data_IF_689757580907
#
_entry.id   IF_689757580907
#
_cell.length_a   1.000
_cell.length_b   1.000
_cell.length_c   1.000
_cell.angle_alpha   90.00
_cell.angle_beta   90.00
_cell.angle_gamma   90.00
#
_symmetry.space_group_name_H-M   'P 1'
#
loop_
_entity.id
_entity.type
_entity.pdbx_description
1 polymer ?
#
# COMPACT_ATOMS: atom_id res chain seq x y z
N UNK A 1 15.92 12.69 10.08
CA UNK A 1 16.83 11.66 9.56
C UNK A 1 16.90 10.89 10.67
N UNK A 2 15.95 9.32 11.04
CA UNK A 2 16.00 8.38 11.40
C UNK A 2 17.54 7.77 11.92
N UNK A 3 18.20 7.07 13.31
CA UNK A 3 19.13 6.64 13.77
C UNK A 3 19.51 5.61 12.99
N UNK A 4 20.48 5.08 13.24
CA UNK A 4 20.60 3.31 13.16
C UNK A 4 19.80 2.28 13.76
N UNK A 5 20.03 2.85 15.20
CA UNK A 5 19.66 2.20 15.69
C UNK A 5 17.89 2.51 16.12
N UNK A 6 17.03 2.93 15.58
CA UNK A 6 16.04 3.28 15.43
C UNK A 6 15.87 2.37 14.27
N UNK A 7 16.32 2.64 12.70
CA UNK A 7 16.10 2.19 11.87
C UNK A 7 15.55 0.55 11.54
N UNK A 8 16.66 0.03 12.80
CA UNK A 8 16.88 -1.71 13.47
C UNK A 8 16.17 -1.98 13.90
N UNK A 9 15.31 -0.64 14.99
CA UNK A 9 14.23 -1.32 16.04
C UNK A 9 12.95 -1.30 14.93
N UNK A 10 12.80 -0.44 13.62
CA UNK A 10 11.59 -0.49 13.07
C UNK A 10 11.71 -1.84 11.74
N UNK A 11 12.84 -2.48 11.58
CA UNK A 11 12.80 -3.22 11.04
C UNK A 11 12.27 -4.45 11.56
N UNK A 12 12.78 -4.61 13.06
CA UNK A 12 12.66 -6.02 13.78
C UNK A 12 11.19 -5.82 13.91
N UNK A 13 10.77 -4.67 14.08
CA UNK A 13 8.98 -4.81 14.41
C UNK A 13 7.92 -5.06 13.23
N UNK A 14 8.75 -4.33 12.34
CA UNK A 14 7.81 -4.52 10.93
C UNK A 14 8.17 -6.67 10.66
N UNK A 15 9.23 -7.25 10.48
CA UNK A 15 9.45 -8.73 10.69
C UNK A 15 8.62 -9.23 11.27
N UNK A 16 8.42 -9.44 12.77
CA UNK A 16 7.71 -9.87 13.76
C UNK A 16 6.47 -9.56 13.28
N UNK A 17 5.82 -8.51 13.02
CA UNK A 17 4.39 -8.07 12.03
C UNK A 17 4.40 -8.98 11.34
N UNK A 18 5.22 -9.48 10.25
CA UNK A 18 4.83 -9.84 9.01
C UNK A 18 4.80 -11.18 9.48
N UNK A 19 5.85 -11.93 10.14
CA UNK A 19 5.81 -13.20 10.41
C UNK A 19 4.37 -13.75 10.78
N UNK A 20 3.66 -13.26 12.15
CA UNK A 20 2.62 -13.44 12.70
C UNK A 20 1.30 -13.26 11.18
N UNK A 21 1.90 -12.26 10.64
CA UNK A 21 0.44 -12.39 9.88
C UNK A 21 0.36 -13.39 8.48
N UNK A 22 1.67 -13.76 8.08
CA UNK A 22 1.68 -14.74 7.61
C UNK A 22 1.31 -16.00 7.91
N UNK A 23 1.57 -16.15 9.43
CA UNK A 23 0.72 -17.35 10.32
C UNK A 23 -0.67 -17.82 10.24
N UNK A 24 -1.10 -15.87 10.56
CA UNK A 24 -2.62 -15.97 11.06
C UNK A 24 -3.15 -16.51 9.27
N UNK A 25 -2.52 -15.87 8.17
CA UNK A 25 -2.62 -16.14 6.79
C UNK A 25 -3.33 -17.29 6.75
N UNK A 26 -1.95 -18.51 6.85
CA UNK A 26 -2.21 -19.76 6.29
C UNK A 26 -3.04 -20.73 7.42
N UNK A 27 -3.87 -20.29 8.31
CA UNK A 27 -5.23 -20.88 9.03
C UNK A 27 -6.17 -20.68 8.12
N UNK A 28 -5.80 -19.85 6.42
CA UNK A 28 -6.90 -20.07 5.84
C UNK A 28 -6.82 -20.86 4.54
N UNK A 29 -7.85 -21.17 3.92
CA UNK A 29 -7.62 -22.55 2.60
C UNK A 29 -8.07 -22.02 1.62
N UNK A 30 -8.20 -20.94 1.41
CA UNK A 30 -8.42 -19.72 0.14
C UNK A 30 -6.96 -18.51 -0.33
N UNK A 31 -6.98 -18.79 -1.37
CA UNK A 31 -5.76 -17.24 -2.15
C UNK A 31 -6.18 -15.65 -1.36
N UNK A 32 -7.95 -15.97 -1.57
CA UNK A 32 -8.64 -14.82 -1.38
C UNK A 32 -8.56 -14.74 0.18
N UNK A 33 -8.87 -15.66 1.35
CA UNK A 33 -8.65 -15.38 2.46
C UNK A 33 -7.94 -15.30 3.05
N UNK A 34 -6.36 -15.91 2.49
CA UNK A 34 -5.10 -15.74 2.80
C UNK A 34 -4.57 -14.28 3.13
N UNK A 35 -5.03 -13.59 1.51
CA UNK A 35 -4.45 -12.36 1.61
C UNK A 35 -5.26 -11.60 2.51
N UNK A 36 -6.98 -11.11 2.80
CA UNK A 36 -7.91 -10.38 3.40
C UNK A 36 -7.28 -10.45 4.81
N UNK A 37 -6.74 -12.07 5.41
CA UNK A 37 -6.32 -12.10 6.79
C UNK A 37 -4.78 -11.27 6.61
N UNK A 38 -3.82 -11.60 5.87
CA UNK A 38 -2.90 -10.85 5.99
C UNK A 38 -2.74 -9.09 6.02
N UNK A 39 -3.80 -8.90 5.26
CA UNK A 39 -3.23 -7.41 5.03
C UNK A 39 -4.26 -6.65 6.42
N UNK A 40 -5.09 -7.20 7.00
CA UNK A 40 -6.30 -7.02 8.11
C UNK A 40 -4.84 -7.66 9.23
N UNK A 41 -4.03 -8.38 9.75
CA UNK A 41 -3.34 -8.30 10.57
C UNK A 41 -2.13 -7.13 10.66
N UNK A 42 -1.70 -7.24 9.41
CA UNK A 42 -0.47 -6.30 9.12
C UNK A 42 -1.10 -4.74 9.55
N UNK A 43 -2.55 -4.22 8.99
CA UNK A 43 -2.90 -3.20 8.62
C UNK A 43 -3.15 -2.84 10.52
N UNK A 44 -3.36 -3.23 11.35
CA UNK A 44 -3.96 -3.47 12.82
C UNK A 44 -2.60 -3.19 13.43
N UNK A 45 -2.08 -3.81 13.34
CA UNK A 45 -0.33 -4.35 13.88
C UNK A 45 -0.10 -3.26 13.47
N UNK A 46 0.72 -2.41 12.73
CA UNK A 46 0.98 -1.65 12.37
C UNK A 46 0.42 -0.36 12.48
N UNK A 47 -0.89 -0.02 13.14
CA UNK A 47 -1.15 1.38 13.30
C UNK A 47 -1.87 2.29 11.87
N UNK A 48 -2.31 1.47 10.91
CA UNK A 48 -2.94 2.51 9.82
C UNK A 48 -4.55 2.19 9.64
N UNK A 49 -4.52 2.85 8.98
CA UNK A 49 -6.48 3.43 8.72
C UNK A 49 -6.54 2.59 7.68
N UNK A 50 -6.26 1.74 6.72
CA UNK A 50 -6.03 1.14 5.29
C UNK A 50 -5.18 0.76 4.67
N UNK A 51 -5.46 -0.75 4.27
CA UNK A 51 -4.59 -1.18 3.41
C UNK A 51 -5.33 -1.33 2.56
N UNK A 52 -4.53 -1.66 1.19
CA UNK A 52 -5.29 -1.49 -0.12
C UNK A 52 -4.10 -2.64 -1.16
N UNK A 53 -4.66 -3.08 -2.27
CA UNK A 53 -4.02 -3.90 -2.70
C UNK A 53 -4.95 -3.84 -4.60
N UNK A 54 -4.32 -2.88 -5.68
CA UNK A 54 -4.64 -2.34 -6.62
C UNK A 54 -4.00 -3.33 -7.71
N UNK A 55 -5.02 -4.30 -8.62
CA UNK A 55 -4.12 -4.89 -9.47
C UNK A 55 -5.17 -4.28 -11.41
N UNK A 56 -3.83 -4.20 -11.93
CA UNK A 56 -4.33 -3.30 -13.30
C UNK A 56 -4.60 -4.13 -14.65
N UNK A 57 -5.52 -3.31 -15.05
CA UNK A 57 -6.18 -4.42 -16.54
C UNK A 57 -5.40 -3.44 -17.57
N UNK A 58 -4.57 -3.84 -17.80
CA UNK A 58 -3.86 -3.15 -18.94
C UNK A 58 -4.75 -3.32 -20.20
N UNK A 59 -5.24 -3.96 -20.55
CA UNK A 59 -5.85 -4.23 -22.01
C UNK A 59 -6.93 -2.73 -22.37
N UNK A 60 -7.97 -2.25 -20.72
CA UNK A 60 -8.48 -0.98 -20.82
C UNK A 60 -8.31 -0.05 -19.75
N UNK A 61 -6.62 0.26 -19.89
CA UNK A 61 -6.06 0.95 -19.25
C UNK A 61 -6.47 1.49 -17.70
N UNK A 62 -6.92 0.60 -16.98
CA UNK A 62 -7.75 1.25 -15.52
C UNK A 62 -7.01 0.58 -14.65
N UNK A 63 -7.12 0.86 -13.43
CA UNK A 63 -7.00 -0.27 -12.03
C UNK A 63 -8.09 -0.48 -11.37
N UNK A 64 -7.82 -1.44 -10.54
CA UNK A 64 -8.93 -1.65 -9.86
C UNK A 64 -8.76 -2.27 -8.53
N UNK A 65 -9.37 -1.66 -7.31
CA UNK A 65 -9.27 -2.36 -5.74
C UNK A 65 -9.71 -3.60 -5.73
N UNK A 66 -8.65 -4.26 -5.68
CA UNK A 66 -9.29 -6.02 -5.44
C UNK A 66 -9.05 -6.57 -4.11
N UNK A 67 -8.44 -5.76 -2.71
CA UNK A 67 -8.75 -6.31 -1.63
C UNK A 67 -8.34 -4.53 -0.77
N UNK A 68 -9.11 -4.88 0.20
CA UNK A 68 -8.91 -3.54 1.47
C UNK A 68 -9.22 -3.99 2.46
N UNK A 69 -8.60 -3.56 3.59
CA UNK A 69 -8.90 -3.50 4.72
C UNK A 69 -8.60 -2.10 5.52
N UNK A 70 -9.80 -1.74 6.20
CA UNK A 70 -10.14 -0.99 6.91
C UNK A 70 -10.29 -0.85 8.65
N UNK A 71 -9.16 -0.03 9.45
CA UNK A 71 -9.61 -0.37 10.51
C UNK A 71 -11.04 0.61 10.95
N UNK A 72 -11.33 0.20 12.27
CA UNK A 72 -12.46 0.87 12.98
C UNK A 72 -12.63 2.42 12.61
N UNK A 73 -14.17 2.35 12.14
CA UNK A 73 -14.13 4.20 11.76
C UNK A 73 -13.78 4.61 10.29
N UNK A 74 -12.83 3.83 9.75
CA UNK A 74 -12.45 4.15 8.23
C UNK A 74 -13.56 3.64 7.50
N UNK A 75 -13.72 4.78 6.51
CA UNK A 75 -14.91 4.59 5.11
C UNK A 75 -14.44 3.50 4.28
N UNK A 76 -15.44 2.54 3.87
CA UNK A 76 -14.45 1.39 2.72
C UNK A 76 -14.40 2.16 1.36
N UNK A 77 -13.31 2.00 0.59
CA UNK A 77 -13.43 2.75 -0.49
C UNK A 77 -13.13 1.66 -1.91
N UNK A 78 -12.91 0.78 -1.90
CA UNK A 78 -12.94 -0.61 -2.53
C UNK A 78 -14.46 -0.50 -3.70
N UNK A 79 -15.81 -0.63 -3.51
CA UNK A 79 -16.60 -0.38 -4.26
C UNK A 79 -16.40 0.74 -5.31
N UNK A 80 -15.75 2.30 -4.79
CA UNK A 80 -15.63 3.34 -5.34
C UNK A 80 -14.70 3.21 -6.40
N UNK A 81 -13.50 2.62 -6.17
CA UNK A 81 -12.36 2.33 -6.95
C UNK A 81 -12.04 1.55 -7.98
N UNK A 82 -13.06 1.16 -8.47
CA UNK A 82 -12.79 0.31 -9.20
C UNK A 82 -12.85 0.83 -11.30
N UNK A 83 -12.46 0.34 -12.08
CA UNK A 83 -12.13 1.19 -13.43
C UNK A 83 -11.32 2.21 -13.27
N UNK A 84 -10.67 2.72 -12.47
CA UNK A 84 -9.71 3.82 -12.07
C UNK A 84 -8.96 4.12 -13.54
N UNK A 85 -9.33 5.37 -14.40
CA UNK A 85 -7.92 5.47 -15.22
C UNK A 85 -6.21 5.62 -14.65
N UNK A 86 -5.65 5.07 -15.24
CA UNK A 86 -4.45 5.06 -14.94
C UNK A 86 -3.51 6.28 -15.06
N UNK A 87 -4.20 7.37 -15.61
CA UNK A 87 -3.90 8.56 -16.10
C UNK A 87 -3.46 9.34 -14.98
N UNK A 88 -4.56 8.96 -14.02
CA UNK A 88 -4.97 9.83 -12.69
C UNK A 88 -3.96 9.57 -11.75
N UNK A 89 -3.22 8.84 -11.71
CA UNK A 89 -1.90 8.11 -10.88
C UNK A 89 -0.85 7.87 -12.04
N UNK A 90 -0.21 8.21 -13.07
CA UNK A 90 0.79 8.49 -14.22
C UNK A 90 1.62 8.69 -13.00
N UNK A 91 2.13 9.64 -12.16
CA UNK A 91 3.37 9.71 -11.36
C UNK A 91 3.82 8.79 -10.27
N UNK A 92 2.88 8.01 -10.02
CA UNK A 92 3.06 6.80 -9.08
C UNK A 92 4.01 5.73 -9.64
N UNK A 93 3.71 5.62 -11.21
CA UNK A 93 4.27 4.73 -12.20
C UNK A 93 5.53 4.97 -12.36
N UNK A 94 5.86 6.11 -12.66
CA UNK A 94 6.72 6.99 -13.20
C UNK A 94 7.95 6.41 -11.94
N UNK A 95 7.39 6.79 -10.82
CA UNK A 95 8.30 6.38 -9.99
C UNK A 95 8.65 4.90 -9.50
N UNK A 96 7.65 4.09 -9.75
CA UNK A 96 7.33 2.78 -9.76
C UNK A 96 8.83 2.47 -10.74
N UNK A 97 8.49 2.93 -11.97
CA UNK A 97 9.59 2.34 -13.29
C UNK A 97 10.97 3.03 -12.55
N UNK A 98 11.46 3.64 -11.84
CA UNK A 98 12.74 4.43 -10.98
C UNK A 98 12.77 3.43 -10.35
N UNK A 99 12.43 2.45 -9.80
CA UNK A 99 12.85 1.24 -8.93
C UNK A 99 12.19 1.81 -7.22
N UNK A 100 11.16 2.90 -7.34
CA UNK A 100 11.27 3.49 -5.74
C UNK A 100 9.63 3.49 -5.56
N UNK A 101 9.47 3.11 -4.33
CA UNK A 101 7.71 3.23 -3.65
C UNK A 101 7.43 4.89 -3.91
N UNK A 102 5.86 5.10 -3.43
CA UNK A 102 5.51 6.33 -3.37
C UNK A 102 5.47 6.44 -1.94
N UNK A 103 5.96 8.05 -1.55
CA UNK A 103 6.18 8.02 -0.42
C UNK A 103 5.76 9.74 -0.24
N UNK A 104 3.81 9.79 0.48
CA UNK A 104 3.32 11.07 0.62
C UNK A 104 3.10 11.18 1.93
N UNK A 105 4.10 11.81 2.77
CA UNK A 105 4.28 12.40 4.22
C UNK A 105 3.57 13.29 4.23
N UNK A 106 2.67 14.37 3.33
CA UNK A 106 1.75 14.87 4.31
C UNK A 106 1.13 15.40 2.44
N UNK A 107 -0.30 15.08 2.79
CA UNK A 107 -1.12 15.14 1.25
C UNK A 107 -0.97 16.52 0.74
N UNK A 108 -0.52 17.81 1.39
CA UNK A 108 -0.68 19.04 1.20
C UNK A 108 0.29 19.40 0.35
N UNK A 109 1.33 18.61 -0.11
CA UNK A 109 2.29 18.93 -0.71
C UNK A 109 1.97 18.26 -1.91
N UNK A 110 0.80 17.75 -2.56
CA UNK A 110 0.51 17.75 -3.84
C UNK A 110 -0.54 18.57 -4.42
N UNK A 111 -0.74 20.07 -3.49
CA UNK A 111 -1.88 20.83 -3.83
C UNK A 111 -1.22 21.25 -5.17
N UNK A 112 -1.73 21.61 -6.08
CA UNK A 112 -1.25 22.46 -7.22
C UNK A 112 -0.16 21.92 -7.78
N UNK A 113 0.51 21.01 -7.72
CA UNK A 113 1.23 19.85 -7.79
C UNK A 113 0.84 18.18 -8.71
N UNK A 114 0.27 18.27 -7.77
CA UNK A 114 -0.33 16.49 -8.63
C UNK A 114 -2.12 16.61 -7.97
N UNK A 115 -2.96 17.68 -8.68
CA UNK A 115 -3.97 18.59 -8.02
C UNK A 115 -4.85 16.87 -7.90
N UNK A 116 -4.93 16.35 -8.92
CA UNK A 116 -5.95 15.39 -9.26
C UNK A 116 -5.98 14.45 -8.20
N UNK A 117 -4.51 14.02 -7.76
CA UNK A 117 -4.30 12.69 -6.53
C UNK A 117 -4.62 13.72 -5.04
N UNK A 118 -4.37 14.70 -5.34
CA UNK A 118 -4.45 16.21 -3.92
C UNK A 118 -6.20 15.80 -3.49
N UNK A 119 -6.73 16.10 -4.83
CA UNK A 119 -8.34 15.84 -4.59
C UNK A 119 -8.71 14.65 -4.05
N UNK A 120 -8.39 13.62 -4.85
CA UNK A 120 -8.88 12.00 -4.59
C UNK A 120 -8.36 12.02 -3.09
N UNK A 121 -7.30 11.59 -2.85
CA UNK A 121 -6.56 11.50 -1.28
C UNK A 121 -7.59 12.52 0.12
N UNK A 122 -7.81 13.32 -0.44
CA UNK A 122 -8.37 14.40 1.07
C UNK A 122 -9.85 14.22 0.68
N UNK A 123 -10.26 13.57 -0.56
CA UNK A 123 -12.17 13.01 -0.29
C UNK A 123 -11.91 12.07 0.45
N UNK A 124 -11.18 11.40 0.74
CA UNK A 124 -10.89 9.75 1.42
C UNK A 124 -10.10 9.75 2.69
N UNK A 125 -10.02 11.09 3.07
CA UNK A 125 -9.62 12.07 4.15
C UNK A 125 -8.11 11.04 4.78
N UNK A 126 -7.27 11.19 3.53
CA UNK A 126 -6.13 10.25 3.51
C UNK A 126 -4.69 11.74 3.91
N UNK A 127 -4.21 11.70 4.85
CA UNK A 127 -3.00 12.41 5.32
C UNK A 127 -1.98 12.24 4.64
N UNK A 128 -1.41 10.60 4.59
CA UNK A 128 -0.57 10.11 4.91
C UNK A 128 -0.75 8.94 3.84
N UNK A 129 0.23 8.95 2.70
CA UNK A 129 0.44 7.61 2.41
C UNK A 129 1.51 6.90 1.78
N UNK A 130 1.73 5.62 1.74
CA UNK A 130 2.99 4.60 1.18
C UNK A 130 2.60 3.50 0.41
N UNK A 131 2.97 3.82 -0.72
CA UNK A 131 2.65 3.08 -2.00
C UNK A 131 3.94 2.28 -2.44
N UNK A 132 3.56 0.63 -2.83
CA UNK A 132 5.29 -0.13 -3.49
C UNK A 132 4.31 -0.92 -4.55
N UNK A 133 5.14 -1.12 -5.83
CA UNK A 133 4.73 -1.50 -6.71
C UNK A 133 3.97 -3.15 -6.80
N UNK A 134 3.49 -3.97 -7.10
CA UNK A 134 2.97 -5.16 -7.29
C UNK A 134 4.15 -5.56 -8.93
N UNK A 135 5.05 -6.40 -8.16
CA UNK A 135 6.20 -6.93 -9.97
C UNK A 135 5.96 -7.90 -10.09
N UNK A 136 5.87 -8.63 -11.00
CA UNK A 136 5.81 -9.54 -11.42
C UNK A 136 6.81 -10.18 -13.08
N UNK A 137 7.50 -10.77 -12.89
CA UNK A 137 8.59 -10.80 -14.11
C UNK A 137 9.10 -9.50 -14.51
N UNK A 138 9.86 -8.55 -13.47
CA UNK A 138 10.04 -7.34 -13.80
C UNK A 138 8.78 -6.22 -14.52
N UNK A 139 7.59 -6.67 -14.32
CA UNK A 139 6.54 -5.85 -14.66
C UNK A 139 6.06 -5.40 -13.68
N UNK A 140 5.60 -4.14 -13.98
CA UNK A 140 4.38 -3.76 -13.07
C UNK A 140 2.99 -4.30 -12.91
N UNK A 141 2.36 -4.86 -12.36
CA UNK A 141 1.16 -5.02 -12.48
C UNK A 141 0.03 -4.60 -11.42
N UNK A 142 0.34 -3.80 -10.82
CA UNK A 142 -0.51 -3.19 -9.51
C UNK A 142 0.26 -2.45 -8.56
N UNK A 143 -0.32 -2.16 -7.42
CA UNK A 143 0.45 -2.10 -5.90
C UNK A 143 -0.34 -2.08 -5.12
N UNK A 144 0.24 -1.92 -3.87
CA UNK A 144 0.02 -2.26 -2.29
C UNK A 144 0.59 -1.32 -1.84
N UNK A 145 -0.90 -0.63 -1.26
CA UNK A 145 -1.08 0.81 -0.18
C UNK A 145 -0.78 0.93 1.13
N UNK A 146 -0.58 2.02 1.91
CA UNK A 146 -0.88 1.89 3.60
C UNK A 146 -1.42 3.11 3.80
N UNK A 147 -2.97 3.61 3.80
CA UNK A 147 -2.89 5.09 4.39
C UNK A 147 -3.22 5.64 5.64
N UNK A 148 -2.33 6.82 5.62
CA UNK A 148 -2.39 7.09 7.08
C UNK A 148 -1.42 6.55 8.57
N UNK A 149 -0.57 5.69 7.69
CA UNK A 149 0.65 4.94 8.49
C UNK A 149 0.97 6.15 9.41
N UNK A 150 1.25 5.38 11.26
CA UNK A 150 1.66 6.22 12.38
C UNK A 150 3.34 6.67 11.37
N UNK A 151 4.12 7.57 12.06
CA UNK A 151 5.24 8.25 11.88
C UNK A 151 6.02 7.23 12.54
N UNK A 152 6.87 6.66 11.26
CA UNK A 152 7.46 5.45 11.68
C UNK A 152 8.69 5.75 10.47
N UNK A 153 9.47 4.80 10.16
CA UNK A 153 10.76 5.10 8.88
C UNK A 153 10.27 4.27 7.90
N UNK A 154 9.76 5.77 6.94
CA UNK A 154 8.99 5.08 6.04
C UNK A 154 10.39 3.91 5.00
N UNK A 155 11.59 4.29 4.90
CA UNK A 155 12.51 3.06 3.98
C UNK A 155 12.05 1.72 4.83
N UNK A 156 12.23 1.90 5.83
CA UNK A 156 11.87 0.27 6.53
C UNK A 156 10.10 0.07 5.81
N UNK A 157 9.48 0.75 6.09
CA UNK A 157 7.99 0.15 5.48
C UNK A 157 8.04 -0.06 4.60
N UNK A 158 8.69 0.95 3.61
CA UNK A 158 8.62 0.96 2.20
C UNK A 158 9.30 -0.87 1.21
N UNK A 159 10.47 -0.74 2.21
CA UNK A 159 11.16 -2.25 1.92
C UNK A 159 10.41 -3.23 1.96
N UNK A 160 9.34 -3.58 3.33
CA UNK A 160 8.66 -4.82 3.82
C UNK A 160 7.79 -4.79 2.14
N UNK A 161 7.24 -3.80 2.16
CA UNK A 161 5.71 -3.27 1.38
C UNK A 161 5.99 -3.79 -0.16
N UNK A 162 7.70 -3.65 -0.52
CA UNK A 162 7.90 -3.72 -1.92
C UNK A 162 8.21 -5.40 -2.02
N UNK A 163 8.33 -5.75 -0.72
CA UNK A 163 8.98 -7.48 -0.82
C UNK A 163 7.03 -8.26 -0.21
N UNK A 164 6.71 -7.72 0.63
CA UNK A 164 5.06 -8.17 0.26
C UNK A 164 4.49 -8.21 -0.64
N UNK A 165 4.66 -7.43 -1.64
CA UNK A 165 3.90 -6.98 -3.12
C UNK A 165 4.42 -8.06 -4.16
N UNK A 166 5.88 -8.46 -4.33
CA UNK A 166 6.59 -9.47 -4.86
C UNK A 166 5.78 -11.10 -4.32
N UNK A 167 5.47 -11.03 -2.99
CA UNK A 167 4.99 -12.57 -2.60
C UNK A 167 3.79 -12.30 -2.94
N UNK A 168 2.88 -11.43 -3.03
CA UNK A 168 1.25 -11.76 -3.39
C UNK A 168 0.76 -11.98 -4.54
N UNK A 169 1.93 -11.03 -5.42
CA UNK A 169 1.59 -11.49 -6.73
C UNK A 169 2.00 -12.96 -7.59
N UNK A 170 3.06 -13.39 -6.59
CA UNK A 170 3.62 -15.03 -7.08
C UNK A 170 2.31 -16.04 -7.07
#
# INVERSE_FOLDING_TARGET
IMGGAEYMKSIKKYETIINEALRSALEYDTPEGQINEFISFFGKHIGSDRIYIFEDDEEHHVTNNTYEWCAEGITPQIEHLQGVNMEVIDWWYDTFDEGKSVIISDVEELKGVHQVSYNMLKYQNVCKVVVSPLRHKGQIKGFFGVDNPPAVDYNALTMFLDMIGTMLIS
#
